data_IF_684034721295
#
_entry.id   IF_684034721295
#
_cell.length_a   1.000
_cell.length_b   1.000
_cell.length_c   1.000
_cell.angle_alpha   90.00
_cell.angle_beta   90.00
_cell.angle_gamma   90.00
#
_symmetry.space_group_name_H-M   'P 1'
#
loop_
_entity.id
_entity.type
_entity.pdbx_description
1 polymer ?
#
# COMPACT_ATOMS: atom_id res chain seq x y z
N UNK A 1 -11.03 -40.07 66.74
CA UNK A 1 -10.52 -40.54 65.82
C UNK A 1 -11.84 -40.04 64.46
N UNK A 2 -11.32 -39.02 63.81
CA UNK A 2 -12.18 -38.27 63.05
C UNK A 2 -11.57 -37.77 61.71
N UNK A 3 -11.98 -39.32 60.49
CA UNK A 3 -11.48 -38.68 59.27
C UNK A 3 -12.09 -37.62 58.60
N UNK A 4 -11.09 -36.82 57.95
CA UNK A 4 -11.47 -35.80 57.29
C UNK A 4 -11.31 -35.64 56.08
N UNK A 5 -11.84 -36.50 55.20
CA UNK A 5 -12.01 -36.70 53.47
C UNK A 5 -12.04 -35.43 52.52
N UNK A 6 -10.82 -35.07 52.23
CA UNK A 6 -11.15 -33.66 51.56
C UNK A 6 -10.80 -34.15 49.96
N UNK A 7 -12.03 -33.98 49.98
CA UNK A 7 -12.32 -34.26 48.17
C UNK A 7 -11.86 -32.51 47.25
N UNK A 8 -10.63 -33.39 46.66
CA UNK A 8 -9.77 -31.84 45.95
C UNK A 8 -10.89 -31.71 44.55
N UNK A 9 -11.83 -31.03 43.98
CA UNK A 9 -12.60 -30.87 42.86
C UNK A 9 -11.38 -30.35 42.06
N UNK A 10 -11.28 -31.39 40.96
CA UNK A 10 -9.87 -30.76 39.59
C UNK A 10 -11.05 -29.90 38.54
N UNK A 11 -10.82 -29.05 38.82
CA UNK A 11 -11.49 -28.04 37.62
C UNK A 11 -10.29 -27.84 36.26
N UNK A 12 -11.17 -28.98 35.14
CA UNK A 12 -10.74 -28.66 34.09
C UNK A 12 -11.11 -27.28 33.31
N UNK A 13 -9.94 -26.22 33.73
CA UNK A 13 -9.89 -25.28 32.86
C UNK A 13 -9.79 -26.21 30.97
N UNK A 14 -10.69 -25.73 30.59
CA UNK A 14 -10.52 -25.99 28.70
C UNK A 14 -10.16 -24.60 28.20
N UNK A 15 -8.79 -24.56 28.21
CA UNK A 15 -8.06 -23.71 27.72
C UNK A 15 -8.34 -24.04 25.49
N UNK A 16 -9.63 -22.87 25.34
CA UNK A 16 -10.06 -22.76 23.81
C UNK A 16 -8.31 -22.43 23.61
N UNK A 17 -7.91 -22.90 22.67
CA UNK A 17 -6.68 -22.61 22.05
C UNK A 17 -7.28 -21.78 20.62
N UNK A 18 -7.11 -21.00 20.71
CA UNK A 18 -7.57 -19.70 19.35
C UNK A 18 -6.01 -19.86 18.50
N UNK A 19 -6.40 -21.17 17.28
CA UNK A 19 -5.39 -20.93 16.58
C UNK A 19 -4.95 -19.42 15.63
N UNK A 20 -4.10 -19.47 15.67
CA UNK A 20 -3.99 -18.04 15.00
C UNK A 20 -3.54 -18.32 13.83
N UNK A 21 -4.17 -17.69 12.56
CA UNK A 21 -3.77 -17.97 11.46
C UNK A 21 -2.25 -17.70 11.15
N UNK A 22 -1.46 -19.05 11.06
CA UNK A 22 0.17 -19.22 10.66
C UNK A 22 0.08 -18.27 9.36
N UNK A 23 0.28 -17.00 9.76
CA UNK A 23 1.12 -16.55 8.05
C UNK A 23 2.58 -17.59 7.62
N UNK A 24 2.04 -18.16 6.50
CA UNK A 24 3.30 -19.01 6.50
C UNK A 24 4.57 -18.00 5.29
N UNK A 25 5.78 -17.86 5.71
CA UNK A 25 6.52 -17.15 4.96
C UNK A 25 6.42 -17.62 3.88
N UNK A 26 6.09 -17.19 2.93
CA UNK A 26 6.08 -17.53 1.38
C UNK A 26 8.01 -17.75 0.38
N UNK A 27 8.46 -18.38 0.74
CA UNK A 27 9.89 -18.81 0.57
C UNK A 27 11.23 -17.97 -0.12
N UNK A 28 11.82 -17.53 1.10
CA UNK A 28 13.09 -16.69 0.56
C UNK A 28 13.72 -16.39 1.64
N UNK A 29 15.22 -16.26 1.86
CA UNK A 29 15.57 -16.41 3.05
C UNK A 29 16.48 -14.65 2.64
N UNK A 30 16.11 -13.96 3.98
CA UNK A 30 16.02 -12.10 3.85
C UNK A 30 14.60 -11.51 3.30
N UNK A 31 14.53 -10.39 3.33
CA UNK A 31 13.48 -9.24 3.19
C UNK A 31 13.05 -9.60 1.73
N UNK A 32 11.84 -10.00 1.08
CA UNK A 32 11.09 -10.17 -0.09
C UNK A 32 10.11 -9.06 -0.39
N UNK A 33 10.06 -8.22 -1.20
CA UNK A 33 8.70 -7.43 -1.81
C UNK A 33 8.11 -7.93 -2.86
N UNK A 34 6.98 -7.63 -2.65
CA UNK A 34 5.58 -7.86 -4.12
C UNK A 34 4.79 -6.79 -3.55
N UNK A 35 4.55 -6.67 -4.83
CA UNK A 35 2.79 -5.47 -4.98
C UNK A 35 1.90 -5.95 -5.54
N UNK A 36 0.78 -5.35 -5.25
CA UNK A 36 -0.48 -6.08 -5.80
C UNK A 36 -0.47 -5.33 -6.91
N UNK A 37 0.13 -4.30 -7.56
CA UNK A 37 -0.72 -3.62 -8.96
C UNK A 37 1.06 -3.04 -8.92
N UNK A 38 1.79 -3.47 -10.42
CA UNK A 38 2.26 -2.71 -11.10
C UNK A 38 2.23 -1.92 -11.67
N UNK A 39 0.90 -1.48 -12.21
CA UNK A 39 0.41 -0.45 -12.92
C UNK A 39 -0.97 0.21 -11.79
N UNK A 40 -1.03 1.13 -11.78
CA UNK A 40 -2.02 1.74 -10.89
C UNK A 40 -2.79 2.75 -12.01
N UNK A 41 -3.75 2.35 -12.29
CA UNK A 41 -4.44 3.20 -13.89
C UNK A 41 -5.10 3.74 -12.73
N UNK A 42 -5.65 5.21 -13.31
CA UNK A 42 -5.93 6.39 -13.08
C UNK A 42 -7.60 6.34 -13.98
N UNK A 43 -7.07 5.98 -14.42
CA UNK A 43 -8.03 6.08 -16.00
C UNK A 43 -8.35 7.38 -16.45
N UNK A 44 -9.32 7.92 -16.62
CA UNK A 44 -9.93 8.93 -17.13
C UNK A 44 -10.67 10.14 -15.75
N UNK A 45 -9.88 11.26 -15.31
CA UNK A 45 -10.33 11.73 -14.27
C UNK A 45 -10.47 13.38 -14.49
N UNK A 46 -11.27 14.29 -13.73
CA UNK A 46 -11.48 15.23 -14.18
C UNK A 46 -10.40 16.64 -13.68
N UNK A 47 -9.95 17.75 -14.10
CA UNK A 47 -9.26 18.32 -13.57
C UNK A 47 -9.29 19.18 -12.23
N UNK A 48 -8.33 19.12 -11.37
CA UNK A 48 -8.65 19.43 -9.90
C UNK A 48 -9.53 18.13 -9.14
N UNK A 49 -9.62 17.57 -10.07
CA UNK A 49 -10.50 16.38 -8.91
C UNK A 49 -9.03 15.55 -7.97
N UNK A 50 -9.43 14.51 -7.30
CA UNK A 50 -8.71 13.90 -6.33
C UNK A 50 -7.58 12.48 -7.15
N UNK A 51 -6.76 12.97 -6.78
CA UNK A 51 -5.16 12.62 -7.59
C UNK A 51 -4.49 11.34 -6.24
N UNK A 52 -5.34 11.27 -5.63
CA UNK A 52 -4.89 10.05 -4.53
C UNK A 52 -4.96 8.82 -5.15
N UNK A 53 -4.71 7.56 -5.25
CA UNK A 53 -4.40 6.31 -5.77
C UNK A 53 -3.39 5.69 -4.78
N UNK A 54 -4.11 4.12 -4.25
CA UNK A 54 -3.02 3.39 -3.24
C UNK A 54 -2.87 2.03 -4.25
N UNK A 55 -2.00 2.03 -3.59
CA UNK A 55 -1.19 0.44 -3.97
C UNK A 55 -0.93 -0.38 -2.90
N UNK A 56 -0.43 -1.67 -2.72
CA UNK A 56 -0.41 -2.76 -1.20
C UNK A 56 1.57 -3.02 -1.68
N UNK A 57 1.99 -2.83 -0.79
CA UNK A 57 3.12 -3.54 -0.65
C UNK A 57 3.20 -4.56 0.41
N UNK A 58 3.79 -5.74 -0.38
CA UNK A 58 3.50 -6.98 0.69
C UNK A 58 5.17 -7.47 0.91
N UNK A 59 5.52 -7.75 2.32
CA UNK A 59 6.86 -8.71 2.80
C UNK A 59 6.41 -9.92 2.69
N UNK A 60 7.26 -10.72 1.67
CA UNK A 60 6.58 -12.18 1.20
C UNK A 60 8.35 -12.47 1.45
N UNK A 61 8.80 -12.52 2.27
CA UNK A 61 10.28 -13.09 2.84
C UNK A 61 9.75 -13.24 4.51
N UNK A 62 10.96 -13.41 5.06
CA UNK A 62 11.21 -14.15 6.53
C UNK A 62 11.77 -13.20 7.44
N UNK A 63 12.10 -11.85 6.77
CA UNK A 63 12.77 -10.81 7.62
C UNK A 63 11.93 -9.63 7.62
N UNK A 64 12.31 -8.43 8.41
CA UNK A 64 11.87 -7.52 8.29
C UNK A 64 12.50 -6.68 6.84
N UNK A 65 11.32 -6.08 6.26
CA UNK A 65 11.85 -4.99 4.98
C UNK A 65 11.26 -4.09 5.41
N UNK A 66 12.65 -2.89 5.17
CA UNK A 66 12.12 -1.59 5.37
C UNK A 66 12.54 -1.07 3.74
N UNK A 67 11.14 0.22 3.89
CA UNK A 67 11.36 1.01 2.68
C UNK A 67 12.46 1.82 3.01
N UNK A 68 13.15 2.28 1.87
CA UNK A 68 14.83 3.50 2.62
C UNK A 68 14.19 4.92 1.69
N UNK A 69 13.23 4.35 0.49
CA UNK A 69 13.18 5.34 -0.31
C UNK A 69 11.70 5.31 -0.97
N UNK A 70 10.50 6.44 -1.72
CA UNK A 70 9.57 6.29 -2.17
C UNK A 70 10.43 7.48 -3.27
N UNK A 71 9.91 7.56 -4.45
CA UNK A 71 9.85 8.50 -4.84
C UNK A 71 9.27 8.50 -6.44
N UNK A 72 8.77 10.07 -6.55
CA UNK A 72 8.10 9.95 -8.15
C UNK A 72 8.94 10.85 -9.24
N UNK A 73 8.83 9.98 -10.37
CA UNK A 73 9.50 10.56 -11.64
C UNK A 73 9.67 11.97 -11.87
N UNK A 74 9.05 12.50 -11.01
CA UNK A 74 8.41 14.27 -11.45
C UNK A 74 7.79 14.38 -9.52
N UNK A 75 8.00 15.78 -9.89
CA UNK A 75 7.29 16.83 -8.42
C UNK A 75 5.76 16.46 -8.37
N UNK A 76 5.30 16.02 -9.58
CA UNK A 76 3.75 16.00 -10.24
C UNK A 76 3.50 14.51 -9.46
N UNK A 77 4.20 13.78 -8.93
CA UNK A 77 4.13 12.37 -8.10
C UNK A 77 4.51 12.11 -7.07
N UNK A 78 3.93 12.27 -6.50
CA UNK A 78 4.20 12.66 -4.92
C UNK A 78 3.76 11.15 -4.08
N UNK A 79 4.43 9.94 -4.11
CA UNK A 79 4.20 8.49 -3.53
C UNK A 79 4.52 8.84 -1.57
N UNK A 80 3.85 8.24 -0.83
CA UNK A 80 3.84 8.30 0.78
C UNK A 80 4.02 6.87 1.09
N UNK A 81 5.40 6.36 1.62
CA UNK A 81 5.67 5.01 2.02
C UNK A 81 5.38 5.24 4.06
N UNK A 82 5.01 3.79 4.40
CA UNK A 82 5.74 3.89 5.67
C UNK A 82 7.15 3.69 5.55
N UNK A 83 7.47 4.16 6.94
CA UNK A 83 9.40 4.45 7.41
C UNK A 83 9.47 2.99 8.53
N UNK A 84 8.63 2.88 9.13
CA UNK A 84 8.29 1.48 10.25
C UNK A 84 8.65 -0.04 9.25
N UNK A 85 9.88 -0.90 9.42
CA UNK A 85 9.61 -2.12 9.38
C UNK A 85 8.13 -3.01 8.94
N UNK A 86 8.10 -3.86 7.65
CA UNK A 86 7.26 -4.72 7.33
C UNK A 86 7.78 -6.19 7.62
N UNK A 87 6.75 -6.13 8.79
CA UNK A 87 7.15 -7.41 9.04
C UNK A 87 6.97 -8.67 8.13
N UNK A 88 7.88 -9.98 8.15
CA UNK A 88 7.32 -10.81 7.38
C UNK A 88 5.77 -11.34 7.31
N UNK A 89 5.30 -11.55 6.15
CA UNK A 89 4.18 -11.61 5.70
C UNK A 89 2.99 -10.61 5.57
N UNK A 90 3.24 -9.41 6.27
CA UNK A 90 2.61 -8.34 6.64
C UNK A 90 3.09 -7.32 5.40
N UNK A 91 1.33 -6.54 5.33
CA UNK A 91 1.29 -5.76 4.24
C UNK A 91 1.58 -4.25 4.70
N UNK A 92 1.77 -3.12 3.38
CA UNK A 92 1.90 -1.93 3.37
C UNK A 92 1.05 -1.05 2.74
N UNK A 93 0.58 0.30 2.62
CA UNK A 93 -0.50 0.37 1.60
C UNK A 93 0.48 2.08 1.50
N UNK A 94 0.56 2.08 0.17
CA UNK A 94 1.63 3.32 0.02
C UNK A 94 0.79 3.80 -0.89
N UNK A 95 0.61 5.21 -0.33
CA UNK A 95 -0.48 6.59 -1.15
C UNK A 95 0.62 7.05 -2.38
N UNK A 96 -0.40 7.26 -3.64
CA UNK A 96 0.51 8.01 -4.52
C UNK A 96 -0.60 9.02 -4.57
N UNK A 97 -0.06 10.31 -5.19
CA UNK A 97 -1.06 11.52 -5.44
C UNK A 97 -0.51 12.41 -6.41
N UNK A 98 -0.80 11.89 -8.22
CA UNK A 98 -0.64 12.61 -8.59
C UNK A 98 -1.32 14.58 -8.89
N UNK A 99 -0.91 15.17 -9.52
CA UNK A 99 -1.04 16.41 -9.35
C UNK A 99 -2.21 16.69 -10.69
N UNK A 100 -3.50 16.49 -10.31
CA UNK A 100 -4.51 16.64 -11.74
C UNK A 100 -4.95 18.14 -12.22
N UNK A 101 -3.98 19.65 -11.39
CA UNK A 101 -4.36 20.04 -12.19
C UNK A 101 -3.28 20.27 -13.95
N UNK A 102 -2.59 19.60 -13.72
CA UNK A 102 -2.11 19.31 -15.36
C UNK A 102 -2.97 18.04 -16.17
N UNK A 103 -3.76 18.81 -17.19
CA UNK A 103 -4.93 18.26 -18.24
C UNK A 103 -3.33 17.75 -19.10
N UNK A 104 -4.26 16.49 -19.55
CA UNK A 104 -3.59 15.50 -20.77
C UNK A 104 -3.08 14.04 -20.12
N UNK A 105 -3.10 13.39 -21.12
CA UNK A 105 -2.54 12.00 -20.53
C UNK A 105 -1.06 11.97 -19.57
N UNK A 106 -0.99 10.87 -18.88
CA UNK A 106 0.57 10.50 -18.35
C UNK A 106 0.65 9.20 -17.99
N UNK A 107 2.18 9.49 -18.09
CA UNK A 107 2.42 7.88 -17.44
C UNK A 107 3.60 8.01 -17.13
N UNK A 108 4.00 7.72 -15.43
CA UNK A 108 4.72 8.19 -14.42
C UNK A 108 4.90 6.38 -13.92
N UNK A 109 6.39 6.62 -13.15
CA UNK A 109 7.13 6.08 -12.23
C UNK A 109 7.07 6.30 -10.89
N UNK A 110 6.87 5.64 -9.86
CA UNK A 110 6.92 5.38 -8.78
C UNK A 110 7.97 4.21 -8.31
N UNK A 111 9.35 4.78 -7.71
CA UNK A 111 10.30 4.13 -7.51
C UNK A 111 10.44 3.90 -5.47
N UNK A 112 10.21 2.19 -5.44
CA UNK A 112 10.47 2.11 -3.85
C UNK A 112 11.79 1.75 -3.91
N UNK A 113 12.87 2.19 -3.12
CA UNK A 113 14.03 1.64 -2.47
C UNK A 113 14.01 0.97 -1.09
N UNK A 114 14.33 -0.24 -1.04
CA UNK A 114 14.21 -1.11 -0.03
C UNK A 114 15.28 -2.00 0.21
N UNK A 115 15.60 -2.63 1.63
CA UNK A 115 16.28 -3.98 1.53
C UNK A 115 15.98 -5.07 0.96
N UNK A 116 15.00 -5.25 0.43
CA UNK A 116 14.18 -6.46 -0.22
C UNK A 116 15.88 -7.27 -0.87
N UNK A 117 15.49 -8.87 -0.82
CA UNK A 117 16.63 -9.57 -1.37
C UNK A 117 16.48 -9.82 -3.23
N UNK A 118 15.30 -9.76 -3.48
CA UNK A 118 14.50 -10.29 -4.72
C UNK A 118 14.64 -8.76 -5.66
N UNK A 119 14.63 -7.64 -4.94
CA UNK A 119 14.04 -6.57 -5.88
C UNK A 119 14.28 -5.44 -5.16
N UNK A 120 15.83 -4.77 -4.75
CA UNK A 120 15.93 -3.98 -4.02
C UNK A 120 15.72 -2.44 -4.83
N UNK A 121 15.01 -2.95 -5.55
CA UNK A 121 14.44 -1.18 -6.53
C UNK A 121 13.33 -1.96 -6.82
N UNK A 122 12.17 -1.46 -6.68
CA UNK A 122 10.96 -2.12 -7.01
C UNK A 122 10.17 -0.03 -7.87
N UNK A 123 10.12 -0.67 -9.40
CA UNK A 123 9.42 0.46 -9.68
C UNK A 123 7.66 -0.34 -10.02
N UNK A 124 6.89 0.71 -9.97
CA UNK A 124 5.77 0.78 -10.12
C UNK A 124 4.73 2.27 -11.02
N UNK A 125 4.31 1.71 -11.96
CA UNK A 125 3.63 2.60 -13.10
C UNK A 125 2.34 3.37 -12.84
N UNK A 126 2.31 4.53 -12.80
CA UNK A 126 1.07 5.48 -12.70
C UNK A 126 0.56 5.89 -14.13
N UNK A 127 -0.45 5.70 -14.38
CA UNK A 127 -1.02 6.12 -15.50
C UNK A 127 -2.35 6.69 -15.86
N UNK A 128 -2.72 7.21 -17.05
CA UNK A 128 -3.78 7.89 -16.67
C UNK A 128 -4.13 8.80 -17.49
N UNK A 129 -5.51 9.62 -17.70
CA UNK A 129 -5.67 11.36 -17.89
C UNK A 129 -6.44 12.26 -17.53
N UNK A 130 -5.60 13.32 -17.78
CA UNK A 130 -6.76 14.71 -16.79
C UNK A 130 -7.59 15.31 -17.76
N UNK A 131 -8.95 15.38 -18.00
CA UNK A 131 -9.62 15.60 -18.66
C UNK A 131 -9.74 17.38 -18.00
N UNK A 132 -9.81 18.53 -19.26
CA UNK A 132 -10.34 20.08 -18.73
C UNK A 132 -11.26 19.93 -18.34
N UNK A 133 -11.73 20.66 -16.77
CA UNK A 133 -12.70 21.03 -16.63
C UNK A 133 -14.01 21.58 -17.44
N UNK A 134 -15.09 21.34 -17.95
CA UNK A 134 -15.78 21.66 -18.66
C UNK A 134 -15.83 23.78 -18.60
N UNK A 135 -15.29 23.99 -19.60
CA UNK A 135 -15.20 25.76 -19.57
C UNK A 135 -16.62 26.68 -19.73
N UNK A 136 -16.33 27.33 -18.51
CA UNK A 136 -17.46 28.46 -18.58
C UNK A 136 -17.25 28.85 -19.90
N UNK A 137 -18.35 28.49 -21.07
CA UNK A 137 -18.08 29.20 -22.07
C UNK A 137 -18.80 30.68 -21.65
N UNK A 138 -18.12 31.80 -21.10
CA UNK A 138 -18.20 32.99 -21.43
C UNK A 138 -18.76 33.36 -22.53
N UNK A 139 -20.08 33.15 -23.04
CA UNK A 139 -20.38 34.26 -24.75
C UNK A 139 -20.04 35.42 -24.12
N UNK A 140 -19.53 36.20 -24.32
CA UNK A 140 -19.71 38.11 -24.37
C UNK A 140 -20.37 37.60 -25.78
N UNK A 141 -21.53 37.99 -25.80
CA UNK A 141 -22.47 38.38 -26.66
C UNK A 141 -21.40 40.11 -27.40
N UNK A 142 -21.32 40.36 -28.29
CA UNK A 142 -20.82 41.46 -28.67
C UNK A 142 -22.06 41.73 -29.59
N UNK A 143 -22.79 42.54 -29.26
CA UNK A 143 -23.81 43.03 -30.22
C UNK A 143 -23.50 44.42 -30.51
N UNK A 144 -23.39 44.81 -31.80
CA UNK A 144 -22.79 45.81 -32.42
C UNK A 144 -24.15 46.22 -33.25
#
# INVERSE_FOLDING_TARGET
MKNFLFTVALGLFSFASYAQPEMKPVGGTGPMISVDKEVVDYGTIAQNSDGVRTFTVTNTGDQPLLITQCQGSCGCTVPECQKEPIKPGATSTVSVKYDTNRVGPFNKTVTITSNAKNEPTKQIKIAGSVEAAPGHDSHEGHTH
#
